data_IF_166246772718
#
_entry.id   IF_166246772718
#
_cell.length_a   1.000
_cell.length_b   1.000
_cell.length_c   1.000
_cell.angle_alpha   90.00
_cell.angle_beta   90.00
_cell.angle_gamma   90.00
#
_symmetry.space_group_name_H-M   'P 1'
#
loop_
_entity.id
_entity.type
_entity.pdbx_description
1 polymer ?
#
# COMPACT_ATOMS: atom_id res chain seq x y z
N UNK A 1 27.06 -0.54 -11.72
CA UNK A 1 26.47 0.91 -11.11
C UNK A 1 25.92 0.43 -9.80
N UNK A 2 26.38 0.90 -8.91
CA UNK A 2 26.06 0.26 -7.40
C UNK A 2 24.90 0.21 -6.77
N UNK A 3 23.81 -0.39 -7.31
CA UNK A 3 22.81 -1.10 -6.65
C UNK A 3 21.64 -0.48 -5.59
N UNK A 4 21.75 0.23 -5.18
CA UNK A 4 20.79 0.87 -3.76
C UNK A 4 20.31 2.43 -4.03
N UNK A 5 19.92 2.46 -5.00
CA UNK A 5 18.91 3.71 -4.81
C UNK A 5 17.81 3.82 -3.99
N UNK A 6 16.99 2.72 -3.75
CA UNK A 6 16.30 3.02 -3.08
C UNK A 6 16.17 3.06 -1.42
N UNK A 7 17.87 2.42 -1.05
CA UNK A 7 18.36 2.74 0.70
C UNK A 7 18.78 4.26 0.45
N UNK A 8 18.78 4.67 -0.63
CA UNK A 8 19.59 6.33 -0.46
C UNK A 8 18.62 7.22 -0.41
N UNK A 9 17.37 6.32 -1.27
CA UNK A 9 16.24 7.33 -1.09
C UNK A 9 15.85 7.47 0.23
N UNK A 10 15.72 6.32 0.92
CA UNK A 10 14.76 5.73 2.06
C UNK A 10 15.98 6.52 3.01
N UNK A 11 17.00 6.59 3.28
CA UNK A 11 18.12 7.01 3.99
C UNK A 11 18.03 8.99 3.96
N UNK A 12 17.44 9.35 2.55
CA UNK A 12 16.92 11.01 2.82
C UNK A 12 16.08 11.39 3.27
N UNK A 13 15.21 10.46 2.94
CA UNK A 13 13.79 10.59 3.65
C UNK A 13 13.71 10.91 5.53
N UNK A 14 14.45 9.55 5.89
CA UNK A 14 14.80 9.60 7.22
C UNK A 14 15.70 10.53 7.73
N UNK A 15 16.35 11.30 7.49
CA UNK A 15 17.02 12.48 7.64
C UNK A 15 16.30 13.63 7.36
N UNK A 16 15.57 13.90 5.95
CA UNK A 16 15.30 15.70 6.46
C UNK A 16 13.47 15.33 6.64
N UNK A 17 12.97 14.11 7.14
CA UNK A 17 11.67 13.93 7.81
C UNK A 17 11.85 13.89 9.39
N UNK A 18 13.14 13.61 9.64
CA UNK A 18 13.38 13.38 11.29
C UNK A 18 12.89 12.05 11.89
N UNK A 19 12.42 11.09 10.75
CA UNK A 19 11.46 10.00 11.54
C UNK A 19 11.62 9.71 12.66
N UNK A 20 12.90 9.38 12.82
CA UNK A 20 13.43 8.40 14.04
C UNK A 20 13.14 9.11 15.51
N UNK A 21 13.44 10.84 15.35
CA UNK A 21 12.67 11.55 16.55
C UNK A 21 11.39 11.46 16.46
N UNK A 22 10.65 11.62 15.56
CA UNK A 22 9.12 11.08 15.50
C UNK A 22 9.01 10.17 16.58
N UNK A 23 9.17 9.39 15.90
CA UNK A 23 8.90 7.81 16.53
C UNK A 23 9.32 7.47 17.87
N UNK A 24 10.91 8.41 18.23
CA UNK A 24 11.35 7.99 19.79
C UNK A 24 10.69 9.00 20.48
N UNK A 25 10.15 10.12 20.42
CA UNK A 25 9.35 10.55 21.06
C UNK A 25 7.70 10.33 21.40
N UNK A 26 7.64 9.29 21.07
CA UNK A 26 6.06 8.33 21.32
C UNK A 26 6.52 7.88 22.37
N UNK A 27 5.50 7.86 23.55
CA UNK A 27 5.22 7.31 24.45
C UNK A 27 3.95 6.11 24.29
N UNK A 28 4.67 4.91 24.77
CA UNK A 28 4.10 3.66 24.53
C UNK A 28 3.52 4.04 26.62
N UNK A 29 2.23 3.84 26.27
CA UNK A 29 1.37 4.00 27.71
C UNK A 29 1.24 2.32 28.06
N UNK A 30 0.91 1.83 27.49
CA UNK A 30 0.90 0.28 27.73
C UNK A 30 1.94 -0.24 28.51
N UNK A 31 1.08 -1.00 29.95
CA UNK A 31 1.91 -1.64 30.93
C UNK A 31 2.48 -3.09 31.02
N UNK A 32 2.71 -3.31 29.96
CA UNK A 32 3.44 -4.62 29.46
C UNK A 32 3.58 -4.90 27.88
N UNK A 33 3.63 -4.26 27.00
CA UNK A 33 3.28 -4.56 25.75
C UNK A 33 4.61 -5.72 25.48
N UNK A 34 4.21 -6.19 24.50
CA UNK A 34 4.31 -7.54 23.64
C UNK A 34 5.11 -7.07 22.98
N UNK A 35 5.01 -5.84 22.06
CA UNK A 35 6.03 -5.76 20.93
C UNK A 35 6.12 -3.97 20.77
N UNK A 36 7.63 -4.16 20.81
CA UNK A 36 8.01 -2.74 20.61
C UNK A 36 7.26 -2.00 19.24
N UNK A 37 6.54 -0.51 19.65
CA UNK A 37 5.39 0.58 19.28
C UNK A 37 6.05 1.09 18.33
N UNK A 38 7.88 1.39 18.53
CA UNK A 38 8.19 2.10 16.70
C UNK A 38 8.69 0.68 15.66
N UNK A 39 8.05 -0.39 16.06
CA UNK A 39 8.27 -1.41 15.29
C UNK A 39 6.98 -1.57 14.64
N UNK A 40 5.67 -1.11 15.26
CA UNK A 40 4.25 -1.62 14.92
C UNK A 40 4.37 -0.59 13.89
N UNK A 41 4.43 1.01 14.47
CA UNK A 41 4.51 1.95 13.48
C UNK A 41 5.36 1.92 12.14
N UNK A 42 6.29 1.94 12.28
CA UNK A 42 6.67 1.36 10.85
C UNK A 42 5.87 -0.03 9.76
N UNK A 43 5.99 -0.77 10.26
CA UNK A 43 4.67 -1.35 9.32
C UNK A 43 3.63 -0.77 9.50
N UNK A 44 2.81 -0.46 10.03
CA UNK A 44 1.74 0.63 9.76
C UNK A 44 2.41 1.63 8.63
N UNK A 45 3.25 2.72 8.37
CA UNK A 45 3.55 3.11 7.37
C UNK A 45 4.10 2.82 6.22
N UNK A 46 4.66 1.65 6.00
CA UNK A 46 4.96 0.63 5.19
C UNK A 46 3.64 0.23 4.70
N UNK A 47 2.34 -0.20 5.13
CA UNK A 47 1.67 -0.51 4.73
C UNK A 47 0.82 0.72 4.04
N UNK A 48 1.05 1.84 4.78
CA UNK A 48 0.24 2.76 3.75
C UNK A 48 1.23 3.52 2.76
N UNK A 49 2.24 3.66 2.25
CA UNK A 49 3.33 3.82 1.44
C UNK A 49 2.71 2.73 0.30
N UNK A 50 2.56 0.96 0.04
CA UNK A 50 2.29 0.38 -0.42
C UNK A 50 0.17 0.53 -0.95
N UNK A 51 -0.12 1.01 -0.10
CA UNK A 51 -1.78 1.25 -0.46
C UNK A 51 -1.57 2.62 -1.37
N UNK A 52 -0.68 3.44 -1.12
CA UNK A 52 -0.90 4.93 -1.87
C UNK A 52 -0.61 4.52 -3.46
N UNK A 53 0.55 3.72 -3.27
CA UNK A 53 1.15 3.08 -4.59
C UNK A 53 0.34 2.32 -5.38
N UNK A 54 -0.61 1.33 -4.58
CA UNK A 54 -1.61 0.51 -5.39
C UNK A 54 -2.60 1.47 -5.61
N UNK A 55 -3.33 2.74 -5.27
CA UNK A 55 -3.96 3.33 -5.66
C UNK A 55 -3.42 4.53 -6.53
N UNK A 56 -1.93 5.02 -7.03
CA UNK A 56 -1.66 5.63 -8.03
C UNK A 56 -1.83 4.69 -9.29
N UNK A 57 -1.32 3.50 -8.98
CA UNK A 57 -1.62 2.47 -10.36
C UNK A 57 -2.60 2.56 -10.67
N UNK A 58 -3.47 2.54 -9.65
CA UNK A 58 -5.26 2.38 -10.45
C UNK A 58 -5.84 3.18 -10.84
N UNK A 59 -5.17 4.68 -10.19
CA UNK A 59 -5.71 5.76 -10.64
C UNK A 59 -5.02 5.92 -12.66
N UNK A 60 -3.93 5.76 -12.61
CA UNK A 60 -3.00 5.32 -13.85
C UNK A 60 -3.99 4.68 -14.62
N UNK A 61 -4.59 3.31 -14.49
CA UNK A 61 -4.84 2.13 -15.13
C UNK A 61 -6.57 3.03 -16.11
N UNK A 62 -6.78 3.65 -14.59
CA UNK A 62 -8.56 4.02 -14.92
C UNK A 62 -8.00 5.65 -15.66
N UNK A 63 -7.26 6.01 -15.54
CA UNK A 63 -6.62 7.29 -17.03
C UNK A 63 -6.99 6.65 -18.21
N UNK A 64 -5.74 5.66 -18.57
CA UNK A 64 -5.71 4.67 -19.42
C UNK A 64 -7.05 4.41 -20.28
N UNK A 65 -7.44 3.70 -19.49
CA UNK A 65 -8.69 3.47 -19.63
C UNK A 65 -9.86 3.95 -19.75
N UNK A 66 -9.96 5.33 -19.57
CA UNK A 66 -10.64 6.29 -20.02
C UNK A 66 -10.48 7.20 -21.03
N UNK A 67 -9.10 7.00 -21.28
CA UNK A 67 -9.09 7.63 -22.89
C UNK A 67 -8.67 6.53 -23.71
N UNK A 68 -8.99 5.55 -23.17
CA UNK A 68 -9.34 3.99 -24.27
C UNK A 68 -10.72 3.67 -24.59
N UNK A 69 -11.81 4.21 -23.82
CA UNK A 69 -12.76 3.67 -23.42
C UNK A 69 -13.87 4.11 -24.36
N UNK A 70 -13.86 4.55 -25.90
CA UNK A 70 -14.15 4.11 -26.86
C UNK A 70 -14.03 2.97 -26.96
N UNK A 71 -13.60 1.78 -26.64
CA UNK A 71 -13.61 0.73 -27.53
C UNK A 71 -13.72 -0.65 -25.81
N UNK A 72 -13.42 -0.64 -24.84
CA UNK A 72 -13.58 -1.47 -23.91
C UNK A 72 -14.45 -1.72 -22.79
N UNK A 73 -15.89 -1.11 -23.32
CA UNK A 73 -17.02 -1.00 -22.18
C UNK A 73 -17.83 -2.17 -22.82
N UNK A 74 -17.42 -2.96 -23.56
CA UNK A 74 -17.35 -4.77 -23.70
C UNK A 74 -16.96 -5.41 -23.19
N UNK A 75 -15.74 -5.68 -22.45
CA UNK A 75 -15.11 -6.74 -22.01
C UNK A 75 -15.10 -6.49 -20.35
N UNK A 76 -15.48 -5.48 -20.27
CA UNK A 76 -15.42 -5.06 -18.31
C UNK A 76 -16.82 -5.91 -18.16
N UNK A 77 -17.59 -6.05 -18.44
CA UNK A 77 -19.02 -6.78 -17.56
C UNK A 77 -18.25 -8.24 -17.62
N UNK A 78 -17.37 -9.27 -18.17
CA UNK A 78 -16.72 -10.15 -18.00
C UNK A 78 -15.94 -10.64 -17.04
N UNK A 79 -15.38 -9.62 -16.63
CA UNK A 79 -14.58 -9.53 -15.32
C UNK A 79 -15.14 -9.28 -14.25
N UNK A 80 -16.28 -8.39 -13.91
CA UNK A 80 -16.98 -8.60 -12.80
C UNK A 80 -17.44 -9.94 -12.66
N UNK A 81 -17.87 -10.19 -13.42
CA UNK A 81 -18.72 -11.39 -12.90
C UNK A 81 -17.85 -12.60 -12.71
N UNK A 82 -16.55 -12.45 -13.03
CA UNK A 82 -15.16 -13.78 -12.76
C UNK A 82 -15.05 -13.46 -11.62
N UNK A 83 -14.94 -12.26 -10.76
CA UNK A 83 -14.58 -11.66 -10.05
C UNK A 83 -15.31 -11.87 -8.73
N UNK A 84 -16.54 -11.50 -8.61
CA UNK A 84 -17.70 -12.21 -7.85
C UNK A 84 -18.27 -13.21 -7.61
N UNK A 85 -17.90 -14.17 -8.59
CA UNK A 85 -17.64 -16.08 -8.24
C UNK A 85 -16.77 -16.30 -8.13
N UNK A 86 -15.46 -16.16 -8.28
CA UNK A 86 -14.41 -16.17 -7.37
C UNK A 86 -14.73 -15.39 -5.61
N UNK A 87 -15.08 -14.54 -5.82
CA UNK A 87 -15.13 -13.90 -4.01
C UNK A 87 -16.50 -15.07 -3.42
N UNK A 88 -17.29 -15.21 -4.33
CA UNK A 88 -18.75 -16.52 -3.88
C UNK A 88 -17.67 -17.71 -3.38
N UNK A 89 -16.95 -18.09 -4.14
CA UNK A 89 -16.22 -19.66 -4.40
C UNK A 89 -15.48 -19.97 -3.01
N UNK A 90 -14.78 -18.34 -2.34
CA UNK A 90 -14.08 -18.35 -1.32
C UNK A 90 -14.84 -18.36 0.13
N UNK A 91 -15.96 -17.51 0.29
CA UNK A 91 -16.82 -17.66 1.62
C UNK A 91 -17.54 -19.09 1.58
N UNK A 92 -17.75 -19.68 0.81
CA UNK A 92 -18.14 -20.88 1.17
C UNK A 92 -17.52 -22.27 1.77
N UNK A 93 -16.38 -22.13 1.49
CA UNK A 93 -15.32 -23.06 2.48
C UNK A 93 -15.26 -22.84 3.43
N UNK A 94 -16.46 -22.21 4.59
CA UNK A 94 -15.92 -21.99 6.01
C UNK A 94 -17.12 -22.90 6.23
#
# INVERSE_FOLDING_TARGET
MRKNYFAKLVKYMKNVYHIENGINKLTDLRVNPTYDTAQIIKLVLLFFLLRIKSFNELNLMIKIMNSENYFLEVQGYHWSILLERLLKSLILKV
#
